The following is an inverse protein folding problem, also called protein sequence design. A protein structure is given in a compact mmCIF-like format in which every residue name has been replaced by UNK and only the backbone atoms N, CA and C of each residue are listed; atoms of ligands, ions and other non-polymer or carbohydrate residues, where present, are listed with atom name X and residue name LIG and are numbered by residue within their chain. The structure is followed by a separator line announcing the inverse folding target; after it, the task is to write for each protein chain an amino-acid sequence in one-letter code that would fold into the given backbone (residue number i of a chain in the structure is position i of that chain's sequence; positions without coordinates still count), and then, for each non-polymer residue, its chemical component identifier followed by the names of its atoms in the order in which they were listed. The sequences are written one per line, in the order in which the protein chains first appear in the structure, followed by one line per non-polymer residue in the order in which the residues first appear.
data_IF_082408322908
#
_entry.id   IF_082408322908
#
_cell.length_a   1.000
_cell.length_b   1.000
_cell.length_c   1.000
_cell.angle_alpha   90.00
_cell.angle_beta   90.00
_cell.angle_gamma   90.00
#
_symmetry.space_group_name_H-M   'P 1'
#
loop_
_entity.id
_entity.type
_entity.pdbx_description
1 polymer ?
#
# COMPACT_ATOMS: atom_id res chain seq x y z
N UNK A 1 -11.39 7.83 -22.74
CA UNK A 1 -10.30 7.40 -22.76
C UNK A 1 -9.69 8.53 -22.22
N UNK A 2 -8.52 8.29 -21.21
CA UNK A 2 -8.07 9.97 -20.53
C UNK A 2 -7.80 10.40 -21.40
N UNK A 3 -8.26 11.72 -21.14
CA UNK A 3 -7.51 13.14 -22.07
C UNK A 3 -6.16 13.25 -22.19
N UNK A 4 -5.15 12.94 -21.37
CA UNK A 4 -3.99 12.83 -21.06
C UNK A 4 -3.21 11.50 -20.55
N UNK A 5 -2.05 10.90 -20.90
CA UNK A 5 -1.49 9.74 -20.50
C UNK A 5 -0.49 9.99 -20.32
N UNK A 6 0.26 9.99 -19.47
CA UNK A 6 1.77 9.74 -18.67
C UNK A 6 2.85 9.41 -19.51
N UNK A 7 3.39 9.36 -20.16
CA UNK A 7 4.85 8.41 -21.11
C UNK A 7 6.07 8.67 -20.30
N UNK A 8 6.10 10.28 -20.93
CA UNK A 8 7.52 10.85 -20.76
C UNK A 8 8.68 10.67 -19.64
N UNK A 9 7.51 11.12 -18.20
CA UNK A 9 8.08 11.18 -16.99
C UNK A 9 8.26 9.60 -16.23
N UNK A 10 7.64 8.68 -16.38
CA UNK A 10 8.47 7.44 -16.31
C UNK A 10 9.74 6.51 -16.91
N UNK A 11 9.97 6.74 -18.13
CA UNK A 11 10.82 6.95 -19.03
C UNK A 11 11.82 7.67 -18.55
N UNK A 12 11.93 9.23 -18.56
CA UNK A 12 12.64 9.89 -17.92
C UNK A 12 13.72 9.34 -16.20
N UNK A 13 12.66 9.01 -15.54
CA UNK A 13 12.75 8.59 -14.36
C UNK A 13 13.87 7.16 -14.49
N UNK A 14 13.62 6.39 -15.33
CA UNK A 14 14.05 5.21 -15.27
C UNK A 14 15.86 5.39 -16.30
N UNK A 15 15.57 6.51 -16.88
CA UNK A 15 16.82 6.94 -17.78
C UNK A 15 17.66 7.60 -16.73
N UNK A 16 17.09 8.52 -15.83
CA UNK A 16 17.82 9.24 -14.74
C UNK A 16 18.49 8.45 -14.08
N UNK A 17 17.74 7.26 -13.48
CA UNK A 17 18.19 6.46 -12.43
C UNK A 17 19.45 5.66 -12.80
N UNK A 18 19.03 5.14 -14.54
CA UNK A 18 20.20 3.98 -14.82
C UNK A 18 21.05 3.97 -16.02
N UNK A 19 20.99 5.59 -16.39
CA UNK A 19 21.21 5.69 -17.94
C UNK A 19 20.64 4.78 -19.15
N UNK A 20 19.51 4.19 -18.61
CA UNK A 20 19.16 3.17 -19.92
C UNK A 20 17.57 3.00 -19.52
N UNK A 21 16.82 2.50 -20.18
CA UNK A 21 15.56 1.76 -20.40
C UNK A 21 15.50 -0.01 -19.19
N UNK A 22 15.46 -0.20 -18.31
CA UNK A 22 15.75 -1.19 -17.61
C UNK A 22 15.27 -2.57 -18.62
N UNK A 23 13.61 -1.97 -18.36
CA UNK A 23 13.01 -3.79 -19.45
C UNK A 23 13.85 -3.64 -20.87
N UNK A 24 14.07 -2.57 -21.29
CA UNK A 24 14.86 -2.80 -22.80
C UNK A 24 16.33 -3.77 -22.88
N UNK A 25 16.98 -3.04 -21.47
CA UNK A 25 18.29 -3.97 -21.14
C UNK A 25 18.04 -5.12 -21.20
N UNK A 26 17.28 -5.46 -20.03
CA UNK A 26 16.74 -6.71 -19.71
C UNK A 26 16.26 -7.66 -21.16
N UNK A 27 15.58 -7.41 -21.93
CA UNK A 27 15.24 -7.76 -23.01
C UNK A 27 15.88 -8.36 -23.68
N UNK A 28 16.86 -7.03 -23.96
CA UNK A 28 18.21 -7.64 -25.75
C UNK A 28 18.92 -8.32 -24.73
N UNK A 29 19.13 -8.36 -23.46
CA UNK A 29 20.32 -8.72 -22.56
C UNK A 29 19.93 -10.09 -22.44
N UNK A 30 19.55 -10.49 -21.65
CA UNK A 30 18.67 -11.83 -20.99
C UNK A 30 17.57 -12.29 -21.34
N UNK A 31 17.02 -12.18 -22.45
CA UNK A 31 15.15 -12.52 -22.74
C UNK A 31 15.72 -14.20 -22.95
N UNK A 32 15.30 -15.17 -22.53
CA UNK A 32 15.36 -16.86 -23.02
C UNK A 32 13.55 -16.96 -22.03
N UNK A 33 13.11 -18.08 -22.66
CA UNK A 33 12.12 -18.93 -22.89
C UNK A 33 11.92 -19.43 -21.24
N UNK A 34 12.71 -20.13 -21.24
CA UNK A 34 12.27 -19.98 -19.48
C UNK A 34 12.22 -19.11 -18.31
N UNK A 35 13.13 -18.06 -18.52
CA UNK A 35 12.96 -16.50 -17.77
C UNK A 35 11.38 -15.92 -18.20
N UNK A 36 10.90 -16.12 -19.10
CA UNK A 36 9.60 -16.02 -19.75
C UNK A 36 8.69 -16.54 -19.16
N UNK A 37 8.68 -17.78 -19.16
CA UNK A 37 7.97 -19.00 -18.00
C UNK A 37 8.02 -18.46 -16.65
N UNK A 38 9.17 -18.30 -15.98
CA UNK A 38 9.38 -17.98 -14.73
C UNK A 38 8.65 -16.66 -14.47
N UNK A 39 9.23 -15.73 -14.71
CA UNK A 39 8.68 -14.16 -15.55
C UNK A 39 7.34 -14.37 -15.04
N UNK A 40 6.61 -14.81 -15.94
CA UNK A 40 5.02 -15.01 -15.99
C UNK A 40 4.30 -15.72 -14.46
N UNK A 41 5.19 -16.37 -14.24
CA UNK A 41 4.85 -17.35 -12.65
C UNK A 41 4.48 -16.18 -11.61
N UNK A 42 6.02 -15.76 -11.62
CA UNK A 42 6.29 -14.84 -10.25
C UNK A 42 5.04 -13.75 -10.50
N UNK A 43 5.31 -13.13 -11.79
CA UNK A 43 3.93 -12.00 -11.86
C UNK A 43 2.56 -11.70 -11.44
N UNK A 44 2.26 -13.42 -11.71
CA UNK A 44 0.86 -14.07 -11.59
C UNK A 44 0.26 -14.11 -9.59
N UNK A 45 1.64 -14.36 -9.32
CA UNK A 45 1.28 -14.41 -7.91
C UNK A 45 0.93 -13.81 -7.17
N UNK A 46 0.61 -12.14 -7.77
CA UNK A 46 0.32 -10.98 -6.80
C UNK A 46 -1.46 -11.26 -6.76
N UNK A 47 -2.27 -12.27 -7.85
CA UNK A 47 -3.47 -12.46 -7.41
C UNK A 47 -3.76 -13.44 -6.48
N UNK A 48 -3.09 -14.33 -6.14
CA UNK A 48 -3.80 -15.44 -5.07
C UNK A 48 -2.50 -15.74 -3.84
N UNK A 49 -1.19 -14.98 -3.89
CA UNK A 49 -0.68 -14.92 -2.37
C UNK A 49 -1.41 -13.91 -1.40
N UNK A 50 -2.03 -12.94 -1.58
CA UNK A 50 -2.54 -11.81 -0.81
C UNK A 50 -3.53 -12.51 -0.48
N UNK A 51 -4.44 -13.34 -0.91
CA UNK A 51 -5.33 -14.15 -0.58
C UNK A 51 -5.08 -15.61 0.18
N UNK A 52 -3.73 -15.64 0.41
CA UNK A 52 -3.34 -16.90 1.11
C UNK A 52 -2.90 -16.77 2.35
N UNK A 53 -1.94 -15.38 2.23
CA UNK A 53 -1.05 -14.32 3.37
C UNK A 53 -2.34 -14.05 3.96
N UNK A 54 -3.20 -13.60 3.41
CA UNK A 54 -4.54 -13.02 4.37
C UNK A 54 -5.58 -14.13 5.53
N UNK A 55 -5.41 -15.49 4.70
CA UNK A 55 -5.90 -16.53 5.71
C UNK A 55 -4.59 -17.08 6.45
N UNK A 56 -3.80 -17.61 6.30
CA UNK A 56 -2.77 -17.46 7.11
C UNK A 56 -2.71 -16.69 8.75
N UNK A 57 -2.44 -15.15 7.74
CA UNK A 57 -2.74 -14.32 9.17
C UNK A 57 -4.09 -14.47 9.95
N UNK A 58 -5.26 -14.51 9.18
CA UNK A 58 -6.55 -14.79 10.08
C UNK A 58 -6.66 -16.04 11.15
N UNK A 59 -6.15 -16.86 10.55
CA UNK A 59 -6.16 -18.29 11.34
C UNK A 59 -5.26 -18.34 12.22
N UNK A 60 -3.83 -17.56 11.94
CA UNK A 60 -2.95 -17.64 12.90
C UNK A 60 -2.58 -16.65 14.11
N UNK A 61 -2.69 -15.86 13.06
CA UNK A 61 -2.28 -13.76 14.05
C UNK A 61 -3.70 -12.98 13.56
N UNK A 62 -4.15 -13.24 14.25
CA UNK A 62 -5.94 -12.07 13.59
C UNK A 62 -5.76 -11.09 14.71
N UNK A 63 -4.66 -10.23 15.54
CA UNK A 63 -4.51 -9.02 16.06
C UNK A 63 -3.79 -8.35 14.71
N UNK A 64 -3.24 -9.14 13.76
CA UNK A 64 -2.56 -8.62 12.23
C UNK A 64 -3.18 -9.22 11.23
N UNK A 65 -4.09 -9.36 10.87
CA UNK A 65 -4.72 -10.03 10.20
C UNK A 65 -5.77 -8.88 10.16
N UNK A 66 -6.19 -8.01 10.65
CA UNK A 66 -7.29 -6.40 10.69
C UNK A 66 -6.12 -5.18 10.16
N UNK A 67 -5.06 -5.53 10.83
CA UNK A 67 -3.60 -4.66 10.55
C UNK A 67 -4.11 -4.77 8.81
N UNK A 68 -3.51 -5.78 8.66
CA UNK A 68 -3.20 -6.35 7.01
C UNK A 68 -4.27 -6.13 6.03
N UNK A 69 -5.66 -6.17 6.22
CA UNK A 69 -6.88 -6.49 5.33
C UNK A 69 -6.75 -4.26 5.41
N UNK A 70 -6.50 -3.93 6.64
CA UNK A 70 -6.66 -2.00 6.24
C UNK A 70 -5.50 -1.94 5.71
N UNK A 71 -3.95 -2.06 5.58
CA UNK A 71 -3.25 -1.75 4.62
C UNK A 71 -3.33 -2.52 3.46
N UNK A 72 -3.61 -3.25 2.77
CA UNK A 72 -4.30 -3.90 2.16
C UNK A 72 -5.31 -3.25 1.29
N UNK A 73 -6.07 -2.58 1.85
CA UNK A 73 -7.35 -1.63 1.12
C UNK A 73 -6.35 -0.36 1.18
N UNK A 74 -5.62 0.12 2.17
CA UNK A 74 -5.71 1.63 2.36
C UNK A 74 -4.76 1.80 0.60
N UNK A 75 -3.50 0.70 0.47
CA UNK A 75 -2.39 0.91 -0.68
C UNK A 75 -3.36 0.55 -1.58
N UNK A 76 -4.37 -0.60 -1.76
CA UNK A 76 -5.11 -1.30 -3.09
C UNK A 76 -5.95 0.01 -3.81
N UNK A 77 -6.68 1.31 -2.78
CA UNK A 77 -7.57 1.90 -3.39
C UNK A 77 -6.49 3.02 -3.52
N UNK A 78 -5.66 3.68 -2.60
CA UNK A 78 -4.79 4.65 -2.60
C UNK A 78 -4.02 3.80 -4.29
N UNK A 79 -3.60 3.51 -5.15
CA UNK A 79 -2.98 3.40 -6.23
C UNK A 79 -4.53 2.71 -7.02
N UNK A 80 -5.46 2.70 -7.11
CA UNK A 80 -6.98 2.87 -7.44
C UNK A 80 -7.00 4.46 -8.10
N UNK A 81 -7.41 4.89 -7.21
CA UNK A 81 -7.51 6.47 -7.44
C UNK A 81 -6.04 7.33 -8.23
N UNK A 82 -5.04 6.99 -7.94
CA UNK A 82 -3.54 7.31 -8.75
C UNK A 82 -3.97 6.62 -10.12
N UNK A 83 -4.69 5.32 -10.58
CA UNK A 83 -4.25 5.19 -12.04
C UNK A 83 -5.57 5.45 -12.63
N UNK A 84 -7.09 6.88 -11.69
CA UNK A 84 -7.88 7.27 -12.45
C UNK A 84 -7.35 8.62 -12.53
N UNK A 85 -6.68 9.20 -11.48
CA UNK A 85 -5.90 11.06 -12.05
C UNK A 85 -4.85 10.95 -12.40
N UNK A 86 -3.89 10.01 -12.84
CA UNK A 86 -2.23 9.86 -13.26
C UNK A 86 -2.46 8.76 -13.82
N UNK A 87 -2.78 8.14 -14.98
CA UNK A 87 -2.55 7.18 -15.99
C UNK A 87 -1.44 7.37 -16.29
N UNK A 88 -0.36 6.31 -16.52
CA UNK A 88 0.54 6.01 -17.06
C UNK A 88 1.07 4.91 -17.77
N UNK A 89 1.43 5.54 -19.13
CA UNK A 89 2.16 4.33 -19.61
C UNK A 89 2.71 3.04 -19.39
N UNK A 90 2.61 2.06 -19.62
CA UNK A 90 3.77 0.97 -19.45
C UNK A 90 4.83 1.09 -20.50
N UNK A 91 5.97 0.53 -20.32
CA UNK A 91 7.18 0.04 -21.35
C UNK A 91 6.67 -0.38 -22.96
N UNK A 92 5.64 -1.19 -22.99
CA UNK A 92 5.61 -2.08 -24.03
C UNK A 92 4.60 -0.83 -25.17
N UNK A 93 3.59 0.24 -24.34
CA UNK A 93 3.58 1.59 -24.99
C UNK A 93 4.52 3.01 -25.47
N UNK A 94 5.22 2.79 -24.20
CA UNK A 94 6.28 4.21 -23.86
C UNK A 94 7.11 4.09 -24.68
N UNK A 95 8.19 2.92 -25.17
CA UNK A 95 9.35 2.79 -25.32
C UNK A 95 9.52 1.75 -26.25
N UNK A 96 7.81 0.93 -26.61
CA UNK A 96 8.20 -0.57 -27.69
C UNK A 96 8.65 -2.07 -27.17
N UNK A 97 8.88 -1.87 -25.62
CA UNK A 97 9.53 -2.91 -24.97
C UNK A 97 8.36 -4.25 -25.59
N UNK A 98 8.90 -5.36 -25.57
CA UNK A 98 8.13 -6.95 -25.86
C UNK A 98 7.20 -6.77 -25.02
N UNK A 99 6.06 -6.89 -25.05
CA UNK A 99 4.82 -7.38 -23.70
C UNK A 99 4.82 -8.74 -23.76
N UNK A 100 5.97 -9.56 -23.05
CA UNK A 100 6.65 -10.87 -23.00
C UNK A 100 5.31 -11.96 -22.69
N UNK A 101 4.31 -11.02 -21.46
CA UNK A 101 3.56 -11.90 -20.72
C UNK A 101 2.04 -11.99 -22.14
N UNK A 102 2.28 -11.38 -23.20
CA UNK A 102 1.20 -11.61 -24.00
C UNK A 102 1.60 -11.94 -25.40
N UNK A 103 3.13 -12.77 -25.87
CA UNK A 103 3.52 -13.03 -26.88
C UNK A 103 3.53 -14.17 -27.29
N UNK A 104 3.36 -14.98 -26.55
CA UNK A 104 2.92 -16.28 -26.91
C UNK A 104 3.16 -17.63 -26.39
N UNK A 105 2.25 -18.48 -26.54
CA UNK A 105 2.36 -20.06 -26.40
C UNK A 105 3.07 -20.90 -24.83
N UNK A 106 3.51 -20.06 -23.94
CA UNK A 106 3.43 -20.41 -22.70
C UNK A 106 1.81 -20.38 -22.68
N UNK A 107 1.22 -21.46 -21.39
CA UNK A 107 -0.09 -21.71 -21.37
C UNK A 107 -0.81 -20.81 -20.38
N UNK A 108 0.31 -20.04 -19.65
CA UNK A 108 -0.35 -18.88 -18.81
C UNK A 108 -0.75 -17.54 -19.87
N UNK A 109 0.07 -17.57 -20.90
CA UNK A 109 -0.91 -16.30 -21.46
C UNK A 109 -1.57 -16.21 -22.27
N UNK A 110 -2.10 -17.13 -22.62
CA UNK A 110 -3.24 -17.36 -22.76
C UNK A 110 -4.57 -16.85 -21.81
N UNK A 111 -4.50 -17.93 -20.85
CA UNK A 111 -4.85 -17.19 -19.64
C UNK A 111 -4.75 -15.78 -19.67
N UNK A 112 -3.60 -14.83 -19.79
CA UNK A 112 -3.39 -13.60 -19.23
C UNK A 112 -4.71 -13.07 -20.45
N UNK A 113 -4.60 -13.05 -21.36
CA UNK A 113 -4.98 -12.60 -22.72
C UNK A 113 -6.43 -12.75 -21.84
N UNK A 114 -6.87 -13.64 -21.94
CA UNK A 114 -8.54 -14.13 -21.47
C UNK A 114 -8.97 -13.25 -21.00
N UNK A 115 -8.22 -13.07 -19.31
CA UNK A 115 -8.39 -12.93 -17.90
C UNK A 115 -9.02 -10.85 -18.35
N UNK A 116 -7.82 -10.25 -19.32
CA UNK A 116 -6.92 -9.10 -19.43
C UNK A 116 -9.03 -8.55 -20.19
N UNK A 117 -8.95 -9.48 -21.48
CA UNK A 117 -9.56 -9.09 -22.05
C UNK A 117 -11.72 -9.19 -21.71
N UNK A 118 -11.68 -10.01 -20.64
CA UNK A 118 -12.81 -10.43 -19.79
C UNK A 118 -12.93 -9.27 -18.84
N UNK A 119 -11.90 -8.81 -18.11
CA UNK A 119 -11.83 -8.07 -17.05
C UNK A 119 -11.74 -6.23 -17.53
N UNK A 120 -11.55 -6.40 -18.87
CA UNK A 120 -11.52 -4.82 -19.16
C UNK A 120 -10.52 -4.06 -18.93
N UNK A 121 -9.35 -4.51 -18.45
CA UNK A 121 -8.28 -4.37 -17.66
C UNK A 121 -7.70 -2.91 -18.68
N UNK A 122 -7.24 -1.95 -17.27
CA UNK A 122 -6.63 -0.78 -17.49
C UNK A 122 -5.53 -0.74 -18.24
N UNK A 123 -5.08 -0.36 -19.64
CA UNK A 123 -3.69 -0.45 -20.03
C UNK A 123 -2.78 0.65 -19.51
N UNK A 124 -3.52 1.78 -18.79
CA UNK A 124 -2.80 2.35 -18.73
C UNK A 124 -2.36 3.11 -17.06
N UNK A 125 -2.22 1.78 -16.34
CA UNK A 125 -2.48 1.79 -14.48
C UNK A 125 -0.92 1.30 -14.48
N UNK A 126 0.22 2.08 -15.04
CA UNK A 126 1.95 1.12 -14.84
C UNK A 126 2.04 1.98 -13.32
N UNK A 127 1.59 3.22 -12.63
CA UNK A 127 2.11 3.68 -11.51
C UNK A 127 1.27 4.06 -10.82
N UNK A 128 0.58 3.76 -9.63
CA UNK A 128 2.34 2.48 -9.23
C UNK A 128 2.02 1.12 -8.97
N UNK A 129 2.83 0.44 -9.36
CA UNK A 129 2.98 -1.06 -9.27
C UNK A 129 2.36 -1.70 -8.48
N UNK A 130 0.90 -2.42 -8.33
CA UNK A 130 0.28 -3.13 -7.55
C UNK A 130 1.04 -4.45 -7.86
N UNK A 131 1.66 -5.05 -8.71
CA UNK A 131 2.62 -6.14 -8.67
C UNK A 131 4.02 -5.92 -7.52
N UNK A 132 4.25 -4.58 -7.43
CA UNK A 132 5.59 -4.21 -6.66
C UNK A 132 4.78 -4.42 -5.34
N UNK A 133 3.80 -3.43 -4.98
CA UNK A 133 3.49 -3.30 -3.69
C UNK A 133 2.84 -4.13 -2.98
N UNK A 134 1.98 -5.31 -3.69
CA UNK A 134 1.65 -6.47 -2.90
C UNK A 134 2.83 -7.44 -2.16
N UNK A 135 3.12 -7.70 -3.06
CA UNK A 135 4.30 -8.81 -2.02
C UNK A 135 5.12 -8.24 -1.44
N UNK A 136 5.45 -6.57 -1.76
CA UNK A 136 5.90 -6.27 -0.42
C UNK A 136 5.46 -5.94 0.88
N UNK A 137 3.84 -5.83 0.75
CA UNK A 137 3.26 -5.78 1.98
C UNK A 137 3.31 -6.62 2.76
N UNK A 138 3.37 -7.84 1.88
CA UNK A 138 3.14 -9.31 2.44
C UNK A 138 4.48 -9.57 3.45
N UNK A 139 5.69 -9.36 2.82
CA UNK A 139 7.25 -9.36 2.79
C UNK A 139 7.06 -8.33 4.45
N UNK A 140 6.62 -7.32 4.58
CA UNK A 140 6.38 -5.89 5.86
C UNK A 140 5.99 -7.11 6.65
N UNK A 141 5.01 -7.49 6.60
CA UNK A 141 4.20 -7.97 7.41
C UNK A 141 4.71 -9.62 8.32
N UNK A 142 5.00 -10.10 7.03
CA UNK A 142 5.92 -11.40 7.44
C UNK A 142 6.67 -11.40 8.67
N UNK A 143 7.63 -10.23 7.81
CA UNK A 143 8.83 -9.82 8.83
C UNK A 143 8.25 -9.26 10.32
N UNK A 144 7.32 -8.67 10.16
CA UNK A 144 6.90 -7.94 11.28
C UNK A 144 6.15 -9.12 12.39
N UNK A 145 5.63 -10.05 12.22
CA UNK A 145 5.20 -11.30 12.51
C UNK A 145 6.18 -12.13 12.87
N UNK A 146 6.91 -12.69 11.97
CA UNK A 146 7.47 -13.74 12.71
C UNK A 146 9.44 -13.48 12.41
N UNK A 147 9.23 -12.23 12.51
CA UNK A 147 10.73 -11.70 12.47
C UNK A 147 11.83 -12.14 11.48
N UNK A 148 13.29 -12.59 11.92
CA UNK A 148 13.74 -13.13 11.30
C UNK A 148 13.56 -14.56 10.64
N UNK A 149 12.69 -15.35 10.71
CA UNK A 149 12.42 -16.53 10.31
C UNK A 149 11.82 -16.38 9.03
N UNK A 150 10.98 -15.20 8.65
CA UNK A 150 10.46 -14.51 7.69
C UNK A 150 11.49 -14.30 6.72
N UNK A 151 12.98 -14.17 6.64
CA UNK A 151 13.63 -13.50 5.99
C UNK A 151 13.78 -13.89 4.56
N UNK A 152 13.83 -15.26 4.27
CA UNK A 152 13.03 -16.15 2.90
C UNK A 152 11.72 -15.43 2.31
N UNK A 153 11.48 -14.57 2.81
CA UNK A 153 9.95 -13.87 1.71
C UNK A 153 10.61 -12.93 1.13
N UNK A 154 11.40 -12.10 1.67
CA UNK A 154 11.82 -11.29 0.66
C UNK A 154 12.33 -11.73 -0.43
N UNK A 155 12.47 -12.77 -0.88
CA UNK A 155 12.72 -13.61 -2.21
C UNK A 155 11.79 -13.05 -3.49
N UNK A 156 10.43 -13.69 -2.42
CA UNK A 156 9.42 -13.58 -3.66
C UNK A 156 8.91 -11.94 -4.01
N UNK A 157 8.96 -10.88 -3.22
CA UNK A 157 8.78 -9.60 -3.70
C UNK A 157 10.16 -9.08 -5.04
N UNK A 158 11.44 -9.38 -4.52
CA UNK A 158 12.17 -9.43 -5.41
C UNK A 158 12.14 -10.22 -6.87
N UNK A 159 12.00 -11.37 -6.95
CA UNK A 159 10.95 -11.99 -7.87
C UNK A 159 10.31 -11.46 -8.64
N UNK A 160 9.35 -10.95 -8.18
CA UNK A 160 8.20 -9.71 -8.77
C UNK A 160 8.65 -8.75 -9.25
N UNK A 161 9.63 -8.38 -8.46
CA UNK A 161 10.06 -6.98 -9.34
C UNK A 161 10.83 -7.39 -10.39
N UNK A 162 11.95 -8.17 -10.41
CA UNK A 162 12.06 -8.39 -11.49
C UNK A 162 11.27 -9.01 -12.59
N UNK A 163 10.51 -9.58 -12.64
CA UNK A 163 9.20 -10.03 -13.62
C UNK A 163 8.61 -8.72 -14.39
N UNK A 164 8.26 -8.01 -13.16
CA UNK A 164 7.41 -6.88 -13.91
C UNK A 164 8.41 -6.06 -14.83
N UNK A 165 9.45 -5.82 -14.36
CA UNK A 165 10.58 -5.19 -15.19
C UNK A 165 10.49 -5.72 -16.75
N UNK A 166 10.92 -7.41 -16.96
CA UNK A 166 11.40 -7.82 -17.55
C UNK A 166 10.58 -8.40 -18.70
N UNK A 167 9.00 -8.54 -18.13
CA UNK A 167 8.32 -8.76 -18.77
C UNK A 167 7.44 -7.85 -20.03
N UNK A 168 8.58 -6.21 -19.33
CA UNK A 168 7.85 -4.87 -19.79
C UNK A 168 6.77 -4.26 -19.37
N UNK A 169 6.10 -4.71 -18.32
CA UNK A 169 4.66 -4.15 -17.87
C UNK A 169 4.81 -2.97 -16.82
N UNK A 170 6.13 -3.18 -16.63
CA UNK A 170 6.32 -1.68 -15.46
C UNK A 170 7.77 -1.29 -15.49
N UNK A 171 8.11 0.14 -15.42
CA UNK A 171 9.53 0.37 -15.45
C UNK A 171 9.67 0.34 -13.95
N UNK A 172 11.09 0.62 -13.44
CA UNK A 172 11.29 1.13 -12.13
C UNK A 172 11.04 1.40 -11.14
N UNK A 173 10.65 3.49 -11.83
CA UNK A 173 9.85 4.19 -11.01
C UNK A 173 8.27 3.65 -10.83
N UNK A 174 7.62 2.89 -11.23
CA UNK A 174 6.85 1.86 -10.94
C UNK A 174 6.64 1.23 -9.54
N UNK A 175 8.06 -0.04 -9.70
CA UNK A 175 8.02 -0.53 -8.58
C UNK A 175 8.58 0.17 -7.29
N UNK A 176 8.73 1.02 -7.33
CA UNK A 176 9.85 2.33 -6.47
C UNK A 176 8.49 2.93 -5.99
N UNK A 177 7.71 3.28 -6.57
CA UNK A 177 6.30 3.46 -6.29
C UNK A 177 5.35 2.91 -5.36
N UNK A 178 5.09 1.41 -6.01
CA UNK A 178 4.60 0.39 -5.49
C UNK A 178 5.45 0.03 -3.48
N UNK A 179 6.46 0.29 -3.83
CA UNK A 179 7.04 0.00 -2.47
C UNK A 179 6.75 0.96 -1.86
N UNK A 180 6.89 2.52 -1.86
CA UNK A 180 6.44 3.54 -1.05
C UNK A 180 5.49 3.31 -0.73
N UNK A 181 3.77 3.39 -1.46
CA UNK A 181 2.47 3.42 -1.37
C UNK A 181 2.44 1.43 -0.22
N UNK A 182 2.70 0.69 -0.46
CA UNK A 182 3.07 -0.32 0.47
C UNK A 182 3.12 0.01 1.95
N UNK A 183 4.17 0.11 1.76
CA UNK A 183 4.88 1.00 3.21
C UNK A 183 4.35 1.90 4.09
N UNK A 184 3.76 3.10 3.09
CA UNK A 184 3.18 3.88 4.31
C UNK A 184 1.83 3.57 4.46
N UNK A 185 1.02 2.66 4.07
CA UNK A 185 0.25 1.52 4.14
C UNK A 185 0.25 0.68 5.45
N UNK A 186 1.37 0.04 5.35
CA UNK A 186 1.65 -0.33 6.72
C UNK A 186 1.79 0.30 7.82
N UNK A 187 2.74 1.15 7.58
CA UNK A 187 2.81 2.54 8.64
C UNK A 187 1.64 2.64 9.22
N UNK A 188 0.77 3.27 8.39
CA UNK A 188 -0.53 4.03 8.71
C UNK A 188 -1.09 2.99 9.68
N UNK A 189 -1.76 1.35 9.10
CA UNK A 189 -1.91 0.11 10.06
C UNK A 189 -1.35 0.08 10.93
N UNK A 190 -0.43 -0.09 11.51
CA UNK A 190 0.14 -0.07 12.89
C UNK A 190 0.19 1.30 13.94
N UNK A 191 -0.08 2.54 12.99
CA UNK A 191 -0.23 3.53 13.83
C UNK A 191 -1.58 4.00 14.17
N UNK A 192 -2.66 3.93 13.27
CA UNK A 192 -3.82 3.49 14.00
C UNK A 192 -4.12 4.23 14.97
N UNK A 193 -3.94 2.95 16.19
CA UNK A 193 -4.10 3.01 17.31
C UNK A 193 -3.67 4.22 18.36
N UNK A 194 -2.21 4.21 17.81
CA UNK A 194 -1.35 5.83 18.62
C UNK A 194 -1.82 7.04 18.27
N UNK A 195 -2.39 7.01 16.96
CA UNK A 195 -2.98 8.58 16.31
C UNK A 195 -4.42 8.79 16.94
N UNK A 196 -5.42 7.52 17.22
CA UNK A 196 -6.40 7.56 17.78
C UNK A 196 -6.13 8.05 19.69
N UNK A 197 -5.00 7.73 20.43
CA UNK A 197 -4.86 8.00 21.90
C UNK A 197 -4.42 9.27 21.69
N UNK A 198 -3.64 9.16 20.60
CA UNK A 198 -2.73 10.67 21.11
C UNK A 198 -3.83 12.26 20.70
N UNK A 199 -4.94 11.91 19.45
CA UNK A 199 -6.15 12.79 19.35
C UNK A 199 -6.96 13.03 20.58
N UNK A 200 -7.09 12.02 21.19
CA UNK A 200 -7.89 11.51 22.59
C UNK A 200 -7.01 12.50 23.95
N UNK A 201 -6.15 12.39 23.39
CA UNK A 201 -4.81 13.22 25.05
C UNK A 201 -4.49 14.31 24.86
N UNK A 202 -4.67 15.25 23.43
CA UNK A 202 -4.70 16.04 22.83
C UNK A 202 -6.21 16.57 23.53
N UNK A 203 -6.90 16.64 23.21
CA UNK A 203 -7.98 17.04 23.77
C UNK A 203 -8.67 17.09 25.43
N UNK A 204 -7.98 16.03 25.92
CA UNK A 204 -7.87 16.08 27.44
C UNK A 204 -6.85 17.08 27.94
N UNK A 205 -5.76 17.67 27.43
CA UNK A 205 -4.97 18.60 27.85
C UNK A 205 -5.40 19.39 27.62
N UNK A 206 -6.06 19.87 26.12
CA UNK A 206 -6.64 20.93 25.86
C UNK A 206 -7.74 21.70 26.60
N UNK A 207 -8.28 20.40 27.21
CA UNK A 207 -9.50 20.99 28.22
C UNK A 207 -9.31 20.91 29.72
N UNK A 208 -8.12 20.26 29.97
CA UNK A 208 -7.51 20.73 31.40
C UNK A 208 -6.64 22.08 31.14
N UNK A 209 -5.96 22.41 30.02
CA UNK A 209 -5.60 23.89 30.40
C UNK A 209 -6.59 24.70 29.67
N UNK A 210 -7.93 24.87 29.77
CA UNK A 210 -9.22 25.33 29.71
C UNK A 210 -9.18 25.74 31.32
N UNK A 211 -9.88 24.39 31.46
CA UNK A 211 -10.45 24.90 32.98
C UNK A 211 -9.16 25.37 34.00
N UNK A 212 -7.79 24.69 33.65
CA UNK A 212 -7.03 25.89 34.63
C UNK A 212 -7.21 26.95 34.12
N UNK A 213 -6.65 27.58 33.49
CA UNK A 213 -6.63 28.94 32.50
C UNK A 213 -7.99 30.15 33.24
N UNK A 214 -9.10 29.37 33.32
CA UNK A 214 -10.34 29.46 34.04
C UNK A 214 -10.45 30.09 35.63
N UNK A 215 -8.79 30.08 36.07
CA UNK A 215 -9.00 29.88 37.27
C UNK A 215 -10.26 29.05 38.34
N UNK A 216 -9.83 29.12 39.66
CA UNK A 216 -11.13 29.19 40.55
C UNK A 216 -11.98 29.98 40.52
N UNK A 217 -13.09 29.89 39.55
CA UNK A 217 -14.44 31.36 39.12
C UNK A 217 -14.86 30.83 39.88
N UNK A 218 -14.81 31.70 41.54
CA UNK A 218 -15.25 32.50 42.13
C UNK A 218 -16.29 33.26 42.34
N UNK A 219 -17.57 32.56 41.65
CA UNK A 219 -18.52 33.42 42.18
C UNK A 219 -18.64 33.92 42.91
N UNK A 220 -19.13 35.30 42.96
CA UNK A 220 -19.24 35.80 44.54
C UNK A 220 -20.27 35.26 44.68
N UNK A 221 -20.83 34.64 46.03
CA UNK A 221 -22.05 34.21 46.79
C UNK A 221 -22.36 35.31 46.80
N UNK A 222 -23.61 36.50 46.76
CA UNK A 222 -23.84 37.03 46.70
C UNK A 222 -25.15 37.30 47.81
N UNK A 223 -24.68 36.62 48.96
CA UNK A 223 -25.29 36.45 49.96
C UNK A 223 -26.60 37.62 50.09
N UNK A 224 -27.40 37.92 49.47
CA UNK A 224 -28.51 38.75 49.87
C UNK A 224 -29.66 37.62 51.30
N UNK A 225 -29.75 38.53 52.33
CA UNK A 225 -30.44 38.14 53.39
C UNK A 225 -31.68 36.56 53.29
N UNK A 226 -31.55 35.73 54.23
CA UNK A 226 -32.64 35.00 54.40
C UNK A 226 -32.69 34.11 53.77
N UNK A 227 -32.60 32.79 54.47
CA UNK A 227 -32.74 31.62 54.42
C UNK A 227 -31.84 30.45 53.76
N UNK A 228 -30.84 30.08 54.61
CA UNK A 228 -29.88 28.80 54.88
C UNK A 228 -30.67 27.42 54.61
N UNK A 229 -30.94 26.50 53.43
CA UNK A 229 -31.01 24.95 53.10
C UNK A 229 -29.65 24.59 53.08
N UNK A 230 -29.20 24.00 54.29
CA UNK A 230 -27.58 22.82 54.07
C UNK A 230 -28.23 21.54 53.30
N UNK A 231 -27.63 21.83 51.82
CA UNK A 231 -27.56 20.41 51.55
C UNK A 231 -25.56 20.07 51.37
N UNK A 232 -26.27 19.06 52.33
CA UNK A 232 -25.00 18.34 52.38
C UNK A 232 -24.56 17.59 51.20
N UNK A 233 -23.96 17.52 50.06
CA UNK A 233 -23.69 16.56 48.54
C UNK A 233 -22.36 15.71 49.86
N UNK A 234 -22.58 14.78 50.48
CA UNK A 234 -21.48 13.37 50.73
C UNK A 234 -21.14 12.77 49.34
N UNK A 235 -20.05 12.74 48.63
CA UNK A 235 -19.26 11.30 48.01
C UNK A 235 -18.77 10.77 48.68
N UNK A 236 -19.67 9.44 48.91
CA UNK A 236 -19.14 8.32 49.33
C UNK A 236 -17.72 8.20 48.29
N UNK A 237 -16.49 7.74 48.54
CA UNK A 237 -15.31 6.70 47.43
C UNK A 237 -16.03 5.55 48.64
N UNK A 238 -16.29 4.41 47.56
CA UNK A 238 -15.73 3.57 47.91
C UNK A 238 -15.64 2.77 46.28
#
# INVERSE_FOLDING_TARGET
MPRYIHVQEPIAADLWMFNAVPSLVLQQSIRAPILDCIGAAFYSLHFIAPTIFAFILWKYQPKHYQRYALAFTVCTYSALITFVVYPVAPPWYGVGATRILFDGNHGLGTMYKAIYSYLGANLFAAFPSLHAAIPWLIALFALKVWKKRALSVLVFPFMVWFSAVYLGEHYVIDVIGGIVYATLAFVIAYNKGRIAKNKFALGENIVDSILNSLGEVRLPIYWRNEQAYMFTVRHNLL
#
